data_IF_770673956378
#
_entry.id   IF_770673956378
#
_cell.length_a   1.000
_cell.length_b   1.000
_cell.length_c   1.000
_cell.angle_alpha   90.00
_cell.angle_beta   90.00
_cell.angle_gamma   90.00
#
_symmetry.space_group_name_H-M   'P 1'
#
loop_
_entity.id
_entity.type
_entity.pdbx_description
1 polymer ?
#
# COMPACT_ATOMS: atom_id res chain seq x y z
N UNK A 1 -1.89 17.50 10.37
CA UNK A 1 -1.05 16.55 9.89
C UNK A 1 -1.54 15.39 9.21
N UNK A 2 -0.75 15.31 8.77
CA UNK A 2 -0.60 13.83 7.64
C UNK A 2 -0.43 12.72 8.38
N UNK A 3 -1.92 11.88 8.47
CA UNK A 3 -1.97 10.49 9.12
C UNK A 3 -2.20 9.22 8.05
N UNK A 4 -1.53 8.88 7.39
CA UNK A 4 -1.26 8.05 6.51
C UNK A 4 -1.94 6.42 7.26
N UNK A 5 -3.12 5.91 6.85
CA UNK A 5 -3.09 4.31 6.90
C UNK A 5 -2.46 3.57 6.29
N UNK A 6 -2.46 2.20 7.01
CA UNK A 6 -1.25 1.74 6.39
C UNK A 6 -2.16 0.03 6.56
N UNK A 7 -1.75 -0.87 5.36
CA UNK A 7 -2.14 -2.21 5.53
C UNK A 7 -0.48 -3.26 5.03
N UNK A 8 -0.49 -4.09 6.13
CA UNK A 8 1.05 -4.52 6.01
C UNK A 8 0.52 -5.96 5.48
N UNK A 9 1.57 -6.46 4.88
CA UNK A 9 1.23 -8.14 4.76
C UNK A 9 2.64 -8.80 4.98
N UNK A 10 2.83 -9.78 5.81
CA UNK A 10 3.94 -10.05 6.59
C UNK A 10 4.47 -11.85 5.98
N UNK A 11 5.41 -11.89 4.97
CA UNK A 11 5.41 -13.18 4.14
C UNK A 11 6.98 -13.92 4.62
N UNK A 12 6.97 -14.90 4.66
CA UNK A 12 8.35 -16.01 5.71
C UNK A 12 8.49 -16.93 4.33
N UNK A 13 9.80 -16.77 3.91
CA UNK A 13 10.35 -17.64 2.82
C UNK A 13 9.70 -17.60 1.04
N UNK A 14 9.04 -16.65 1.51
CA UNK A 14 8.39 -15.78 -0.08
C UNK A 14 8.67 -14.93 -0.77
N UNK A 15 8.31 -14.46 -1.68
CA UNK A 15 8.47 -13.30 -2.70
C UNK A 15 7.69 -11.91 -1.47
N UNK A 16 8.16 -11.02 -1.81
CA UNK A 16 7.83 -9.61 -1.40
C UNK A 16 6.55 -9.25 -2.05
N UNK A 17 6.98 -9.58 -3.63
CA UNK A 17 5.79 -9.04 -4.55
C UNK A 17 4.86 -9.49 -4.17
N UNK A 18 4.56 -10.80 -3.86
CA UNK A 18 3.55 -11.63 -3.77
C UNK A 18 2.69 -11.19 -2.33
N UNK A 19 3.26 -10.42 -1.19
CA UNK A 19 2.53 -9.66 -0.45
C UNK A 19 1.92 -8.78 -0.98
N UNK A 20 2.43 -7.23 -2.03
CA UNK A 20 1.47 -6.52 -2.19
C UNK A 20 0.47 -6.95 -3.36
N UNK A 21 0.68 -7.97 -4.04
CA UNK A 21 0.07 -8.39 -4.83
C UNK A 21 -1.42 -9.22 -4.12
N UNK A 22 -1.42 -9.82 -2.88
CA UNK A 22 -1.94 -10.26 -1.97
C UNK A 22 -2.82 -9.17 -1.49
N UNK A 23 -2.44 -8.13 -1.04
CA UNK A 23 -3.57 -7.06 -0.39
C UNK A 23 -4.20 -5.99 -1.35
N UNK A 24 -3.77 -6.27 -2.97
CA UNK A 24 -4.88 -5.48 -3.72
C UNK A 24 -5.67 -6.85 -4.36
N UNK A 25 -5.19 -7.90 -4.54
CA UNK A 25 -6.10 -8.88 -4.73
C UNK A 25 -7.13 -9.24 -3.72
N UNK A 26 -7.00 -9.37 -2.69
CA UNK A 26 -8.19 -9.07 -1.16
C UNK A 26 -8.74 -8.27 -1.16
N UNK A 27 -8.38 -7.41 -1.89
CA UNK A 27 -9.20 -6.03 -1.64
C UNK A 27 -9.25 -5.65 -0.25
N UNK A 28 -8.03 -5.30 1.12
CA UNK A 28 -7.88 -4.95 2.10
C UNK A 28 -8.11 -3.44 2.28
N UNK A 29 -7.74 -2.51 1.10
CA UNK A 29 -7.91 -1.20 0.17
C UNK A 29 -10.07 -0.89 0.57
N UNK A 30 -10.05 -1.99 -0.07
CA UNK A 30 -12.10 -1.87 0.34
C UNK A 30 -12.31 -1.33 1.84
N UNK A 31 -11.57 -2.39 3.02
CA UNK A 31 -11.93 -1.47 4.59
C UNK A 31 -11.68 -0.10 4.72
N UNK A 32 -10.56 0.85 3.71
CA UNK A 32 -10.21 1.83 4.45
C UNK A 32 -10.81 3.04 2.72
N UNK A 33 -12.08 2.32 2.04
CA UNK A 33 -12.46 3.39 1.35
C UNK A 33 -12.95 4.63 1.78
N UNK A 34 -13.51 4.92 3.07
CA UNK A 34 -14.01 5.90 3.87
C UNK A 34 -12.66 6.76 4.39
N UNK A 35 -11.16 6.49 3.89
CA UNK A 35 -10.14 6.98 4.63
C UNK A 35 -9.67 8.11 3.64
N UNK A 36 -9.94 9.46 4.17
CA UNK A 36 -9.63 10.10 2.83
C UNK A 36 -8.17 10.79 2.76
N UNK A 37 -7.01 9.55 3.59
CA UNK A 37 -5.92 10.28 3.51
C UNK A 37 -5.33 9.21 2.71
N UNK A 38 -3.43 9.33 3.17
CA UNK A 38 -2.72 8.35 1.66
C UNK A 38 -2.64 7.22 2.48
N UNK A 39 -2.96 6.39 1.75
CA UNK A 39 -2.59 4.83 2.46
C UNK A 39 -1.55 3.97 1.77
N UNK A 40 -0.58 3.63 2.39
CA UNK A 40 0.86 2.88 2.23
C UNK A 40 0.22 1.19 2.58
N UNK A 41 0.65 0.67 1.36
CA UNK A 41 0.85 -0.84 1.29
C UNK A 41 1.73 -1.28 1.83
N UNK A 42 1.82 -2.36 2.40
CA UNK A 42 3.63 -2.59 2.64
C UNK A 42 3.48 -4.09 3.02
N UNK A 43 4.70 -5.05 1.73
CA UNK A 43 4.95 -6.34 1.56
C UNK A 43 5.98 -5.98 2.25
N UNK A 44 6.39 -7.07 3.73
CA UNK A 44 7.48 -7.79 4.36
C UNK A 44 7.70 -9.02 4.14
N UNK A 45 8.89 -9.32 3.54
CA UNK A 45 9.33 -10.52 3.44
C UNK A 45 10.60 -11.40 4.41
N UNK A 46 10.45 -12.01 5.35
CA UNK A 46 11.91 -12.64 5.62
C UNK A 46 12.42 -13.62 4.55
N UNK A 47 13.53 -13.90 4.31
CA UNK A 47 14.04 -15.05 3.48
C UNK A 47 14.83 -15.90 4.78
N UNK A 48 14.24 -16.90 4.73
CA UNK A 48 14.79 -17.94 5.77
C UNK A 48 16.37 -18.36 5.77
N UNK A 49 16.74 -18.59 4.45
CA UNK A 49 18.07 -18.83 3.82
C UNK A 49 19.06 -17.56 4.31
N UNK A 50 18.83 -16.59 3.95
CA UNK A 50 19.93 -15.34 3.66
C UNK A 50 19.84 -14.83 5.13
N UNK A 51 18.41 -14.86 6.27
CA UNK A 51 18.25 -14.65 6.83
C UNK A 51 18.13 -12.85 6.67
N UNK A 52 17.38 -12.17 5.48
CA UNK A 52 17.45 -10.89 5.18
C UNK A 52 16.13 -10.59 4.93
N UNK A 53 15.72 -9.50 5.43
CA UNK A 53 14.40 -8.99 5.83
C UNK A 53 14.44 -8.36 3.66
N UNK A 54 13.20 -8.52 3.51
CA UNK A 54 13.05 -7.44 1.77
C UNK A 54 11.46 -6.57 2.34
N UNK A 55 11.75 -5.48 1.62
CA UNK A 55 10.63 -4.66 1.99
C UNK A 55 9.64 -3.69 0.83
N UNK A 56 8.31 -3.72 0.27
CA UNK A 56 8.11 -3.01 -0.64
C UNK A 56 6.96 -2.44 -0.02
N UNK A 57 6.98 -0.40 -0.09
CA UNK A 57 6.42 0.05 0.32
C UNK A 57 5.51 0.59 -0.64
N UNK A 58 4.69 0.45 -0.89
CA UNK A 58 3.55 1.37 -2.30
C UNK A 58 2.39 2.50 -1.66
N UNK A 59 2.60 3.64 -2.17
CA UNK A 59 1.90 4.56 -1.87
C UNK A 59 0.59 4.86 -2.78
N UNK A 60 -0.98 4.25 -2.23
CA UNK A 60 -1.96 4.63 -2.82
C UNK A 60 -2.93 5.88 -2.36
N UNK A 61 -3.56 6.67 -3.38
CA UNK A 61 -4.39 8.02 -2.96
C UNK A 61 -4.96 7.36 -3.36
N UNK A 62 -6.62 7.46 -2.46
CA UNK A 62 -7.60 7.36 -2.91
C UNK A 62 -8.59 8.84 -3.70
N UNK A 63 -8.00 9.00 -4.77
CA UNK A 63 -8.85 10.20 -4.71
C UNK A 63 -10.38 10.21 -4.81
N UNK A 64 -10.64 10.74 -3.90
CA UNK A 64 -12.23 11.12 -4.01
C UNK A 64 -12.69 11.93 -5.01
N UNK A 65 -13.61 11.48 -5.90
CA UNK A 65 -13.90 11.88 -7.35
C UNK A 65 -14.38 13.13 -6.81
N UNK A 66 -13.51 14.04 -6.56
CA UNK A 66 -14.12 15.58 -7.21
C UNK A 66 -13.55 15.31 -8.82
N UNK A 67 -15.26 16.38 -9.09
CA UNK A 67 -15.22 16.40 -10.52
C UNK A 67 -13.81 17.46 -11.22
N UNK A 68 -13.42 17.88 -10.11
CA UNK A 68 -12.21 19.51 -10.39
C UNK A 68 -10.79 18.71 -10.20
N UNK A 69 -10.37 17.80 -9.44
CA UNK A 69 -8.94 17.38 -9.44
C UNK A 69 -8.63 16.60 -10.30
N UNK A 70 -7.53 17.05 -11.65
CA UNK A 70 -6.58 16.22 -12.75
C UNK A 70 -5.25 16.10 -11.59
N UNK A 71 -5.70 14.70 -12.04
CA UNK A 71 -3.94 13.91 -12.25
C UNK A 71 -3.04 14.47 -12.85
N UNK A 72 -1.88 15.70 -11.90
CA UNK A 72 -0.24 15.52 -12.71
C UNK A 72 0.32 14.48 -11.49
N UNK A 73 0.91 13.66 -12.86
CA UNK A 73 2.31 12.89 -11.58
C UNK A 73 2.39 12.47 -10.39
N UNK A 74 1.71 11.43 -9.91
CA UNK A 74 1.03 10.66 -8.80
C UNK A 74 1.48 11.55 -7.32
N UNK A 75 1.16 12.56 -7.28
CA UNK A 75 1.43 13.08 -5.73
C UNK A 75 -0.46 13.82 -5.62
N UNK A 76 -1.28 13.21 -4.75
CA UNK A 76 -1.96 14.08 -3.92
C UNK A 76 -1.93 15.30 -3.73
N UNK A 77 -1.76 16.35 -4.17
CA UNK A 77 -2.41 17.70 -4.15
C UNK A 77 -3.50 18.15 -3.86
N UNK A 78 -3.44 18.72 -2.46
CA UNK A 78 -4.71 19.39 -1.59
C UNK A 78 -5.43 20.29 -2.85
#
# INVERSE_FOLDING_TARGET
MDKPAMIIELKWDKNVQGAIAQIEDKKYTDALKDYHGNILLVGINYNKKTKEHTCIIKKKCFDFFSPHTFKESGICKK
#
